data_IF_604343756176
#
_entry.id   IF_604343756176
#
_cell.length_a   1.000
_cell.length_b   1.000
_cell.length_c   1.000
_cell.angle_alpha   90.00
_cell.angle_beta   90.00
_cell.angle_gamma   90.00
#
_symmetry.space_group_name_H-M   'P 1'
#
loop_
_entity.id
_entity.type
_entity.pdbx_description
1 polymer ?
#
# COMPACT_ATOMS: atom_id res chain seq x y z
N UNK A 1 27.28 46.69 -16.68
CA UNK A 1 27.98 45.46 -15.23
C UNK A 1 27.04 44.62 -15.57
N UNK A 2 27.70 43.02 -16.56
CA UNK A 2 26.89 41.92 -16.46
C UNK A 2 27.09 41.19 -14.92
N UNK A 3 25.66 41.23 -14.32
CA UNK A 3 26.30 40.47 -13.23
C UNK A 3 25.56 39.74 -13.37
N UNK A 4 26.34 37.83 -13.67
CA UNK A 4 26.12 36.53 -13.81
C UNK A 4 26.24 36.03 -12.08
N UNK A 5 24.66 36.21 -11.88
CA UNK A 5 24.60 35.45 -11.07
C UNK A 5 25.21 34.20 -10.35
N UNK A 6 25.99 33.74 -9.53
CA UNK A 6 26.14 32.32 -9.42
C UNK A 6 25.36 31.28 -9.32
N UNK A 7 25.68 30.31 -10.64
CA UNK A 7 24.37 29.59 -10.15
C UNK A 7 25.17 28.53 -9.44
N UNK A 8 23.89 28.32 -8.85
CA UNK A 8 24.32 27.30 -7.66
C UNK A 8 23.60 26.38 -8.42
N UNK A 9 24.88 24.97 -9.06
CA UNK A 9 24.63 24.06 -9.82
C UNK A 9 24.55 23.08 -8.40
N UNK A 10 22.39 23.06 -8.35
CA UNK A 10 22.73 21.66 -7.35
C UNK A 10 22.31 20.67 -8.22
N UNK A 11 23.15 19.26 -7.42
CA UNK A 11 23.60 18.05 -7.81
C UNK A 11 22.84 17.37 -7.20
N UNK A 12 22.21 16.02 -7.75
CA UNK A 12 21.64 15.05 -7.68
C UNK A 12 22.40 14.53 -6.69
N UNK A 13 21.72 13.90 -5.26
CA UNK A 13 23.12 13.00 -4.71
C UNK A 13 22.90 11.71 -4.87
N UNK A 14 21.90 11.31 -5.80
CA UNK A 14 22.07 9.66 -6.31
C UNK A 14 22.81 9.75 -7.55
N UNK A 15 22.99 10.17 -8.64
CA UNK A 15 23.88 10.34 -9.71
C UNK A 15 24.83 10.95 -10.01
N UNK A 16 24.81 11.95 -9.51
CA UNK A 16 25.81 13.34 -9.29
C UNK A 16 25.18 13.95 -10.64
N UNK A 17 24.11 13.90 -11.46
CA UNK A 17 23.66 14.98 -12.56
C UNK A 17 23.61 16.27 -11.92
N UNK A 18 23.38 17.35 -12.87
CA UNK A 18 22.52 18.05 -12.56
C UNK A 18 21.36 18.26 -12.00
N UNK A 19 20.53 18.56 -10.77
CA UNK A 19 19.33 18.22 -9.84
C UNK A 19 18.73 19.84 -10.96
N UNK A 20 17.25 18.99 -10.86
CA UNK A 20 16.15 19.91 -10.88
C UNK A 20 14.75 20.09 -10.55
N UNK A 21 15.31 19.14 -9.06
CA UNK A 21 13.89 19.00 -8.48
C UNK A 21 14.73 18.67 -6.56
N UNK A 22 13.94 19.46 -5.62
CA UNK A 22 14.46 19.02 -4.09
C UNK A 22 13.23 18.29 -3.89
N UNK A 23 13.96 16.71 -3.01
CA UNK A 23 12.62 16.17 -1.38
C UNK A 23 12.13 16.86 -1.13
N UNK A 24 10.48 17.34 -0.53
CA UNK A 24 10.03 18.43 0.73
C UNK A 24 10.08 17.46 2.03
N UNK A 25 10.44 16.27 1.65
CA UNK A 25 10.42 15.40 3.13
C UNK A 25 11.90 15.72 3.76
N UNK A 26 13.50 15.41 2.82
CA UNK A 26 14.11 15.18 3.25
C UNK A 26 15.46 16.33 2.67
N UNK A 27 14.53 17.26 1.74
CA UNK A 27 15.33 18.28 1.62
C UNK A 27 16.76 17.87 0.18
N UNK A 28 16.98 16.83 -0.29
CA UNK A 28 17.76 16.39 -1.00
C UNK A 28 17.69 16.78 -2.49
N UNK A 29 18.95 16.89 -3.28
CA UNK A 29 18.27 17.29 -5.00
C UNK A 29 18.57 16.08 -5.84
N UNK A 30 17.25 16.22 -6.61
CA UNK A 30 17.32 14.78 -7.33
C UNK A 30 17.00 15.65 -8.73
N UNK A 31 17.35 14.60 -9.71
CA UNK A 31 17.56 14.56 -11.25
C UNK A 31 15.81 14.35 -11.99
N UNK A 32 15.17 13.16 -11.34
CA UNK A 32 14.45 12.86 -12.20
C UNK A 32 13.95 11.77 -11.43
N UNK A 33 12.47 11.16 -12.23
CA UNK A 33 11.97 10.23 -11.25
C UNK A 33 12.31 8.87 -10.83
N UNK A 34 13.38 8.47 -11.88
CA UNK A 34 13.92 7.38 -11.36
C UNK A 34 14.86 7.16 -10.04
N UNK A 35 15.65 8.53 -9.98
CA UNK A 35 16.59 9.12 -8.75
C UNK A 35 15.27 8.99 -7.51
N UNK A 36 14.68 9.75 -7.75
CA UNK A 36 13.46 10.20 -6.73
C UNK A 36 12.78 8.33 -6.22
N UNK A 37 12.50 7.23 -6.89
CA UNK A 37 12.35 6.21 -6.40
C UNK A 37 13.59 5.29 -6.19
N UNK A 38 14.65 5.75 -6.27
CA UNK A 38 15.98 4.36 -6.10
C UNK A 38 16.38 4.53 -4.85
N UNK A 39 16.86 3.01 -4.26
CA UNK A 39 17.05 2.30 -3.39
C UNK A 39 18.04 3.54 -1.92
N UNK A 40 18.33 4.58 -2.50
CA UNK A 40 18.91 5.26 -1.90
C UNK A 40 18.45 6.76 -1.54
N UNK A 41 16.99 6.77 -1.76
CA UNK A 41 16.18 7.63 -1.44
C UNK A 41 14.21 6.97 -1.63
N UNK A 42 14.54 5.64 -1.16
CA UNK A 42 12.99 4.84 -1.24
C UNK A 42 12.22 5.28 0.17
N UNK A 43 12.74 5.30 0.84
CA UNK A 43 11.93 5.84 2.57
C UNK A 43 11.16 6.93 2.13
N UNK A 44 11.40 7.91 1.38
CA UNK A 44 10.88 9.03 1.42
C UNK A 44 9.80 8.85 0.11
N UNK A 45 10.34 7.68 -0.62
CA UNK A 45 8.85 7.88 -1.65
C UNK A 45 8.02 6.62 -1.58
N UNK A 46 8.26 5.68 -0.64
CA UNK A 46 7.74 4.95 0.39
C UNK A 46 6.47 5.49 0.95
N UNK A 47 7.37 6.00 1.72
CA UNK A 47 6.35 6.75 2.82
C UNK A 47 4.99 7.85 2.18
N UNK A 48 5.43 8.55 0.68
CA UNK A 48 4.85 9.11 -0.29
C UNK A 48 3.55 8.24 -0.65
N UNK A 49 3.90 7.41 -1.15
CA UNK A 49 3.06 6.59 -1.97
C UNK A 49 1.97 5.64 -1.03
N UNK A 50 2.20 5.62 0.27
CA UNK A 50 1.80 4.72 1.26
C UNK A 50 0.69 5.69 1.71
N UNK A 51 1.32 7.21 2.36
CA UNK A 51 0.47 7.92 2.73
C UNK A 51 -0.93 8.41 1.34
N UNK A 52 -0.22 8.68 0.21
CA UNK A 52 -1.50 8.85 -0.86
C UNK A 52 -2.18 7.34 -0.70
N UNK A 53 -2.16 5.68 -0.66
CA UNK A 53 -3.05 5.21 -1.00
C UNK A 53 -3.87 5.39 0.54
N UNK A 54 -3.15 5.18 1.63
CA UNK A 54 -4.11 5.37 2.45
C UNK A 54 -5.25 6.79 2.67
N UNK A 55 -4.70 7.86 1.94
CA UNK A 55 -5.38 8.71 2.24
C UNK A 55 -6.41 9.09 1.21
N UNK A 56 -6.13 8.38 -0.60
CA UNK A 56 -7.14 7.78 -1.26
C UNK A 56 -8.09 7.03 -0.37
N UNK A 57 -8.07 6.02 0.53
CA UNK A 57 -8.86 4.89 1.29
C UNK A 57 -9.75 5.21 2.08
N UNK A 58 -9.37 6.50 2.90
CA UNK A 58 -9.89 7.42 3.98
C UNK A 58 -10.69 7.64 3.28
N UNK A 59 -10.88 8.38 2.10
CA UNK A 59 -12.24 9.30 1.48
C UNK A 59 -13.18 8.82 0.83
N UNK A 60 -13.04 7.17 1.05
CA UNK A 60 -14.20 6.33 0.81
C UNK A 60 -15.20 6.65 2.20
N UNK A 61 -15.77 7.09 1.99
CA UNK A 61 -16.72 8.09 2.97
C UNK A 61 -18.00 6.71 3.26
N UNK A 62 -18.09 6.01 4.60
CA UNK A 62 -19.11 5.44 4.33
C UNK A 62 -20.60 6.52 4.67
N UNK A 63 -21.48 6.23 3.88
CA UNK A 63 -22.42 7.51 3.96
C UNK A 63 -23.42 6.87 5.14
N UNK A 64 -23.77 8.09 5.77
CA UNK A 64 -24.70 7.96 7.34
C UNK A 64 -26.15 6.96 7.37
N UNK A 65 -26.35 6.21 5.82
CA UNK A 65 -27.96 5.64 5.50
C UNK A 65 -26.74 3.94 5.44
N UNK A 66 -25.53 3.92 4.92
CA UNK A 66 -24.89 3.01 4.81
C UNK A 66 -24.51 2.33 5.94
N UNK A 67 -24.08 3.38 7.08
CA UNK A 67 -23.65 3.25 8.29
C UNK A 67 -24.99 2.81 9.33
N UNK A 68 -26.25 3.11 9.10
CA UNK A 68 -27.09 2.78 9.79
C UNK A 68 -27.92 1.56 9.49
N UNK A 69 -28.00 0.95 8.29
CA UNK A 69 -28.05 0.04 7.42
C UNK A 69 -27.27 -1.48 8.02
N UNK A 70 -26.01 -1.06 8.11
CA UNK A 70 -25.06 -2.04 8.89
C UNK A 70 -25.16 -1.96 10.37
N UNK A 71 -25.71 -1.33 11.50
CA UNK A 71 -26.04 -0.92 12.45
C UNK A 71 -27.27 -1.93 13.00
N UNK A 72 -28.58 -1.88 11.73
CA UNK A 72 -29.35 -2.61 11.74
C UNK A 72 -29.46 -4.26 11.48
N UNK A 73 -28.35 -4.43 10.81
CA UNK A 73 -27.82 -5.84 10.93
C UNK A 73 -27.60 -6.61 12.06
N UNK A 74 -26.34 -6.36 12.23
CA UNK A 74 -26.07 -6.37 13.57
C UNK A 74 -27.05 -6.58 14.60
N UNK A 75 -27.30 -5.47 14.67
CA UNK A 75 -28.46 -5.34 15.97
C UNK A 75 -29.46 -6.99 15.67
N UNK A 76 -30.07 -6.99 14.37
CA UNK A 76 -30.61 -8.08 13.99
C UNK A 76 -30.23 -9.51 14.58
N UNK A 77 -29.09 -9.93 14.12
CA UNK A 77 -28.10 -11.00 14.53
C UNK A 77 -28.29 -11.19 15.81
N UNK A 78 -27.59 -10.31 16.74
CA UNK A 78 -27.16 -9.93 18.11
C UNK A 78 -28.89 -10.38 18.93
N UNK A 79 -29.95 -9.65 18.36
CA UNK A 79 -31.06 -10.54 18.73
C UNK A 79 -31.33 -12.34 18.76
N UNK A 80 -31.62 -12.80 17.25
CA UNK A 80 -31.62 -13.74 17.15
C UNK A 80 -30.70 -14.64 18.14
N UNK A 81 -29.63 -14.45 18.08
CA UNK A 81 -28.61 -14.84 19.30
C UNK A 81 -28.89 -14.97 21.00
N UNK A 82 -29.40 -14.31 21.26
CA UNK A 82 -30.17 -14.13 22.48
C UNK A 82 -31.46 -14.95 22.57
N UNK A 83 -32.09 -15.47 21.58
CA UNK A 83 -33.35 -16.01 21.85
C UNK A 83 -33.51 -17.81 21.59
N UNK A 84 -32.55 -18.19 21.20
CA UNK A 84 -32.36 -19.58 20.66
C UNK A 84 -30.89 -20.37 21.22
N UNK A 85 -31.37 -20.96 22.49
CA UNK A 85 -30.37 -21.67 23.20
C UNK A 85 -30.48 -23.26 22.59
N UNK A 86 -30.68 -23.08 21.31
CA UNK A 86 -31.21 -25.04 20.55
C UNK A 86 -30.72 -24.64 19.32
N UNK A 87 -29.72 -23.97 18.53
CA UNK A 87 -29.03 -23.91 17.39
C UNK A 87 -27.93 -24.81 17.32
N UNK A 88 -28.17 -26.11 16.72
CA UNK A 88 -27.08 -27.06 16.52
C UNK A 88 -25.89 -26.71 15.98
N UNK A 89 -24.50 -27.04 16.38
CA UNK A 89 -23.76 -26.79 15.42
C UNK A 89 -23.60 -27.26 13.77
N UNK A 90 -23.51 -26.16 13.05
CA UNK A 90 -23.61 -26.91 11.51
C UNK A 90 -22.21 -26.17 11.25
N UNK A 91 -20.98 -27.71 12.21
CA UNK A 91 -19.86 -27.84 11.30
C UNK A 91 -20.04 -28.39 9.76
N UNK A 92 -19.82 -27.71 9.06
CA UNK A 92 -19.62 -28.01 7.08
C UNK A 92 -18.30 -27.87 6.85
N UNK A 93 -17.72 -29.07 7.11
CA UNK A 93 -16.22 -29.60 6.52
C UNK A 93 -15.60 -28.59 4.84
N UNK A 94 -14.86 -28.38 5.57
CA UNK A 94 -13.97 -27.26 4.33
C UNK A 94 -12.81 -28.18 4.53
N UNK A 95 -12.80 -28.99 3.97
CA UNK A 95 -11.30 -29.94 4.10
C UNK A 95 -11.01 -30.05 2.54
N UNK A 96 -10.44 -28.72 2.08
CA UNK A 96 -9.92 -28.41 0.52
C UNK A 96 -8.37 -28.80 0.88
N UNK A 97 -8.08 -30.31 1.09
CA UNK A 97 -6.87 -30.98 0.68
C UNK A 97 -6.10 -30.65 -0.53
N UNK A 98 -5.28 -29.74 -0.87
CA UNK A 98 -5.04 -29.54 -2.19
C UNK A 98 -3.99 -30.42 -2.26
N UNK A 99 -4.12 -31.84 -3.30
CA UNK A 99 -3.06 -32.73 -3.57
C UNK A 99 -2.32 -32.34 -4.87
N UNK A 100 -1.07 -31.51 -4.37
CA UNK A 100 -0.37 -30.66 -5.38
C UNK A 100 0.99 -32.33 -5.22
N UNK A 101 0.19 -33.11 -6.67
CA UNK A 101 0.89 -34.13 -7.57
C UNK A 101 2.00 -33.44 -8.48
N UNK A 102 3.05 -32.81 -7.89
CA UNK A 102 4.64 -32.64 -8.88
C UNK A 102 5.03 -33.92 -9.03
N UNK A 103 4.65 -34.65 -10.35
CA UNK A 103 5.50 -35.63 -11.30
C UNK A 103 5.09 -35.20 -12.71
N UNK A 104 6.67 -34.47 -12.52
CA UNK A 104 7.32 -34.65 -14.12
C UNK A 104 8.84 -34.05 -13.66
N UNK A 105 9.83 -34.20 -13.32
CA UNK A 105 10.48 -35.33 -14.18
C UNK A 105 11.67 -33.86 -15.03
N UNK A 106 12.89 -33.94 -14.70
CA UNK A 106 13.62 -33.71 -16.27
C UNK A 106 14.79 -32.38 -15.94
N UNK A 107 15.85 -32.64 -15.52
CA UNK A 107 17.23 -32.23 -16.18
C UNK A 107 18.08 -31.15 -14.90
N UNK A 108 19.45 -31.33 -15.34
CA UNK A 108 20.72 -31.89 -15.86
C UNK A 108 21.84 -31.46 -15.15
N UNK A 109 23.03 -32.44 -15.00
CA UNK A 109 24.13 -31.88 -14.69
C UNK A 109 24.96 -30.76 -14.16
N UNK A 110 25.54 -30.05 -13.05
CA UNK A 110 27.01 -29.99 -12.74
C UNK A 110 27.63 -30.78 -11.83
#
# INVERSE_FOLDING_TARGET
LNTSKPTTCHICVICQARSSYICPRCGINYCSLVCYKAPKHNQCSESFYRDCCMSAMRNRYVDAESKSRMMDILRREALIQSHDASTQPVDSDDSLTINFQHSTSGNTTA
#
